data_IF_274844477970
#
_entry.id   IF_274844477970
#
_cell.length_a   1.000
_cell.length_b   1.000
_cell.length_c   1.000
_cell.angle_alpha   90.00
_cell.angle_beta   90.00
_cell.angle_gamma   90.00
#
_symmetry.space_group_name_H-M   'P 1'
#
loop_
_entity.id
_entity.type
_entity.pdbx_description
1 polymer ?
#
# COMPACT_ATOMS: atom_id res chain seq x y z
N UNK A 1 -20.44 -21.35 41.99
CA UNK A 1 -19.85 -21.31 40.98
C UNK A 1 -19.81 -19.52 40.50
N UNK A 2 -19.10 -19.20 40.60
CA UNK A 2 -19.20 -17.45 39.94
C UNK A 2 -19.19 -17.97 37.89
N UNK A 3 -20.22 -17.40 37.28
CA UNK A 3 -20.37 -17.49 36.34
C UNK A 3 -19.46 -16.12 35.76
N UNK A 4 -18.75 -16.74 34.09
CA UNK A 4 -17.87 -15.87 33.70
C UNK A 4 -18.39 -14.43 33.61
N UNK A 5 -18.36 -13.36 33.69
CA UNK A 5 -18.76 -12.25 33.36
C UNK A 5 -18.27 -12.09 32.32
N UNK A 6 -19.76 -11.42 31.48
CA UNK A 6 -19.30 -11.89 29.53
C UNK A 6 -18.75 -10.37 29.40
N UNK A 7 -16.98 -10.25 28.97
CA UNK A 7 -16.99 -9.54 28.13
C UNK A 7 -17.78 -9.28 27.45
N UNK A 8 -18.53 -7.50 27.46
CA UNK A 8 -19.53 -6.53 26.47
C UNK A 8 -18.32 -6.42 25.06
N UNK A 9 -17.97 -7.90 24.58
CA UNK A 9 -17.21 -7.47 23.34
C UNK A 9 -18.30 -5.98 22.71
N UNK A 10 -17.36 -5.13 22.55
CA UNK A 10 -17.89 -3.26 22.21
C UNK A 10 -18.03 -3.52 20.81
N UNK A 11 -18.97 -3.00 19.89
CA UNK A 11 -19.28 -2.39 18.53
C UNK A 11 -17.68 -2.43 17.56
N UNK A 12 -17.90 -2.94 16.73
CA UNK A 12 -16.65 -2.89 15.46
C UNK A 12 -16.57 -1.41 16.16
N UNK A 13 -15.05 -1.54 15.98
CA UNK A 13 -14.16 -0.34 16.02
C UNK A 13 -12.30 -0.37 15.34
N UNK A 14 -11.73 0.49 15.28
CA UNK A 14 -10.61 0.42 14.77
C UNK A 14 -9.66 1.72 15.73
N UNK A 15 -8.49 1.01 16.20
CA UNK A 15 -7.36 1.93 16.61
C UNK A 15 -6.04 2.26 16.03
N UNK A 16 -5.51 3.39 15.85
CA UNK A 16 -4.10 3.57 15.66
C UNK A 16 -2.82 3.97 16.60
N UNK A 17 -2.06 4.10 16.12
CA UNK A 17 -1.03 3.98 17.20
C UNK A 17 0.57 4.29 16.38
N UNK A 18 1.62 5.26 16.96
CA UNK A 18 2.48 5.71 16.74
C UNK A 18 3.57 5.67 17.55
N UNK A 19 4.51 5.27 17.56
CA UNK A 19 6.23 5.05 17.91
C UNK A 19 7.13 5.48 17.80
N UNK A 20 7.98 6.39 18.13
CA UNK A 20 9.35 7.33 17.54
C UNK A 20 10.63 6.84 18.67
N UNK A 21 10.22 6.33 19.54
CA UNK A 21 11.42 5.71 20.21
C UNK A 21 12.61 4.97 19.72
N UNK A 22 13.44 4.91 19.64
CA UNK A 22 14.60 4.25 18.69
C UNK A 22 14.81 2.87 19.14
N UNK A 23 14.90 2.48 20.56
CA UNK A 23 14.75 1.19 20.83
C UNK A 23 13.69 0.78 20.35
N UNK A 24 14.11 -0.58 19.48
CA UNK A 24 12.91 -1.61 18.67
C UNK A 24 12.18 -2.01 20.11
N UNK A 25 12.63 -2.67 21.13
CA UNK A 25 12.05 -3.82 21.77
C UNK A 25 11.06 -2.47 22.87
N UNK A 26 11.43 -1.22 23.07
CA UNK A 26 10.45 -0.53 23.67
C UNK A 26 9.46 0.08 22.89
N UNK A 27 9.21 0.61 21.64
CA UNK A 27 9.09 0.96 20.67
C UNK A 27 7.93 -0.06 19.96
N UNK A 28 7.57 -1.26 20.08
CA UNK A 28 7.01 -2.40 19.68
C UNK A 28 6.13 -2.86 21.10
N UNK A 29 6.73 -2.61 22.25
CA UNK A 29 5.67 -3.36 23.08
C UNK A 29 4.88 -1.84 23.63
N UNK A 30 5.13 -0.81 24.17
CA UNK A 30 4.70 0.44 23.62
C UNK A 30 3.38 0.83 22.44
N UNK A 31 3.52 0.40 21.57
CA UNK A 31 2.96 0.45 20.30
C UNK A 31 1.99 -1.25 20.37
N UNK A 32 2.26 -1.80 20.66
CA UNK A 32 1.58 -3.11 20.73
C UNK A 32 0.32 -2.86 22.09
N UNK A 33 0.69 -2.10 23.08
CA UNK A 33 -0.05 -1.88 24.70
C UNK A 33 -1.16 -0.62 23.84
N UNK A 34 -0.90 0.29 23.41
CA UNK A 34 -1.66 1.20 22.78
C UNK A 34 -2.91 0.41 22.06
N UNK A 35 -2.28 0.02 21.03
CA UNK A 35 -3.53 -0.61 20.03
C UNK A 35 -4.51 -1.90 20.46
N UNK A 36 -4.04 -2.23 21.90
CA UNK A 36 -4.56 -3.12 22.79
C UNK A 36 -4.53 -4.83 21.78
N UNK A 37 -3.67 -5.11 21.11
CA UNK A 37 -3.29 -5.77 20.16
C UNK A 37 -3.41 -6.65 20.75
N UNK A 38 -3.46 -7.55 21.91
CA UNK A 38 -3.88 -8.98 22.49
C UNK A 38 -5.26 -8.83 22.26
N UNK A 39 -6.01 -8.30 22.03
CA UNK A 39 -7.42 -8.41 22.05
C UNK A 39 -7.93 -7.71 20.54
N UNK A 40 -7.05 -7.46 19.69
CA UNK A 40 -7.68 -6.96 18.30
C UNK A 40 -7.79 -8.21 17.48
N UNK A 41 -8.70 -8.35 16.72
CA UNK A 41 -8.86 -9.14 15.44
C UNK A 41 -7.90 -9.56 14.39
N UNK A 42 -7.00 -8.38 14.11
CA UNK A 42 -5.72 -8.31 13.34
C UNK A 42 -5.31 -6.78 13.79
N UNK A 43 -4.10 -7.10 13.81
CA UNK A 43 -3.12 -6.42 14.17
C UNK A 43 -2.54 -5.77 12.88
N UNK A 44 -1.79 -4.75 12.02
CA UNK A 44 -0.76 -4.51 11.41
C UNK A 44 0.13 -3.20 11.84
N UNK A 45 1.17 -3.83 11.67
CA UNK A 45 2.67 -2.65 12.43
C UNK A 45 3.86 -2.18 10.72
N UNK A 46 3.66 -1.24 11.32
CA UNK A 46 4.51 -0.43 10.11
C UNK A 46 5.75 0.22 10.00
N UNK A 47 6.99 -0.21 9.82
CA UNK A 47 7.75 0.23 10.63
C UNK A 47 9.01 0.90 10.14
N UNK A 48 10.22 1.74 10.28
CA UNK A 48 11.14 2.20 9.94
C UNK A 48 12.65 1.21 9.59
N UNK A 49 12.80 0.77 8.73
CA UNK A 49 14.46 0.14 8.88
C UNK A 49 15.55 0.14 10.03
N UNK A 50 15.51 1.40 10.59
CA UNK A 50 16.38 1.54 11.84
C UNK A 50 15.92 0.84 12.90
N UNK A 51 14.72 -0.45 12.95
CA UNK A 51 14.34 -1.23 13.90
C UNK A 51 14.63 -2.81 13.82
N UNK A 52 14.75 -3.28 14.47
CA UNK A 52 14.96 -4.84 14.46
C UNK A 52 14.30 -5.53 14.10
N UNK A 53 14.17 -6.39 12.96
CA UNK A 53 13.11 -7.09 12.58
C UNK A 53 12.95 -8.19 13.17
N UNK A 54 13.90 -8.95 14.01
CA UNK A 54 13.70 -10.24 14.66
C UNK A 54 13.37 -10.29 15.75
N UNK A 55 13.62 -8.77 16.77
CA UNK A 55 13.34 -8.07 17.68
C UNK A 55 11.21 -8.16 17.90
N UNK A 56 10.78 -7.64 16.86
CA UNK A 56 9.62 -7.22 16.51
C UNK A 56 8.98 -8.70 16.02
N UNK A 57 9.81 -9.49 15.82
CA UNK A 57 9.01 -10.78 15.17
C UNK A 57 8.78 -11.28 16.35
N UNK A 58 9.97 -11.81 17.29
CA UNK A 58 9.72 -11.97 18.50
C UNK A 58 8.36 -11.82 19.92
N UNK A 59 8.67 -10.34 19.26
CA UNK A 59 7.47 -9.44 20.18
C UNK A 59 5.88 -9.46 19.76
N UNK A 60 6.10 -9.60 18.46
CA UNK A 60 3.98 -9.59 17.76
C UNK A 60 3.84 -10.78 18.03
N UNK A 61 4.77 -11.89 17.92
CA UNK A 61 3.79 -13.07 18.14
C UNK A 61 3.49 -13.89 19.34
N UNK A 62 3.88 -13.31 20.48
CA UNK A 62 3.28 -14.06 21.32
C UNK A 62 2.04 -13.00 21.92
N UNK A 63 1.64 -11.97 21.66
CA UNK A 63 1.47 -10.48 22.33
C UNK A 63 -0.65 -11.38 20.59
N UNK A 64 -0.15 -11.34 19.60
CA UNK A 64 -1.33 -11.58 18.41
C UNK A 64 -1.26 -12.70 17.61
N UNK A 65 -0.66 -13.73 17.93
CA UNK A 65 -0.34 -15.07 17.70
C UNK A 65 -0.42 -14.72 15.72
N UNK A 66 -1.18 -15.62 14.84
CA UNK A 66 -1.79 -15.51 13.48
C UNK A 66 -2.26 -13.98 12.97
N UNK A 67 -2.56 -13.35 14.45
CA UNK A 67 -3.22 -12.31 13.97
C UNK A 67 -2.50 -10.76 13.76
N UNK A 68 -1.08 -10.63 14.25
CA UNK A 68 -0.14 -9.65 13.56
C UNK A 68 0.61 -9.94 12.56
N UNK A 69 0.92 -9.04 11.54
CA UNK A 69 1.20 -8.64 10.53
C UNK A 69 2.58 -7.31 10.97
N UNK A 70 3.83 -7.16 10.60
CA UNK A 70 4.35 -6.16 10.64
C UNK A 70 4.88 -6.03 9.54
N UNK A 71 5.54 -4.76 8.59
CA UNK A 71 6.17 -4.78 7.66
C UNK A 71 7.17 -3.05 7.52
N UNK A 72 8.17 -3.33 6.64
CA UNK A 72 9.05 -2.47 6.62
C UNK A 72 8.20 -0.84 5.88
N UNK A 73 8.82 -0.29 6.06
CA UNK A 73 8.51 1.36 5.24
C UNK A 73 9.33 1.98 4.45
N UNK A 74 9.16 2.62 3.59
CA UNK A 74 10.22 4.14 3.02
C UNK A 74 9.77 5.48 3.58
N UNK A 75 9.58 5.22 4.60
CA UNK A 75 8.51 6.32 5.39
C UNK A 75 7.04 6.20 6.23
N UNK A 76 7.20 6.28 7.31
CA UNK A 76 5.28 5.99 8.02
C UNK A 76 4.69 7.06 8.04
N UNK A 77 3.38 6.91 7.69
CA UNK A 77 2.48 8.01 7.65
C UNK A 77 1.68 8.15 9.05
N UNK A 78 1.66 9.00 10.01
CA UNK A 78 0.48 9.10 10.90
C UNK A 78 -0.01 9.96 11.78
N UNK A 79 -0.67 10.87 12.65
CA UNK A 79 -1.47 11.57 12.71
C UNK A 79 -0.85 13.04 12.53
N UNK A 80 0.59 12.78 13.00
CA UNK A 80 1.41 14.27 12.85
C UNK A 80 1.84 14.51 11.57
N UNK A 81 1.28 13.30 10.13
CA UNK A 81 2.15 13.56 8.98
C UNK A 81 2.97 12.20 8.95
N UNK A 82 4.10 12.82 7.81
CA UNK A 82 4.95 12.17 7.45
C UNK A 82 5.91 12.04 8.57
N UNK A 83 6.37 10.49 8.45
CA UNK A 83 6.96 10.34 10.07
C UNK A 83 8.54 9.00 9.00
N UNK A 84 9.41 9.01 9.82
CA UNK A 84 10.71 8.49 9.36
C UNK A 84 11.68 7.76 10.89
N UNK A 85 12.10 6.77 10.69
CA UNK A 85 12.31 6.29 11.67
C UNK A 85 11.87 6.07 13.25
N UNK A 86 10.07 5.62 12.50
CA UNK A 86 9.33 5.37 14.13
C UNK A 86 8.54 4.04 13.42
N UNK A 87 7.66 3.48 14.10
CA UNK A 87 6.38 2.62 13.87
C UNK A 87 5.21 3.46 13.94
N UNK A 88 3.91 2.43 12.89
CA UNK A 88 2.94 2.95 13.05
C UNK A 88 2.23 1.63 13.16
N UNK A 89 0.94 1.79 14.01
CA UNK A 89 0.09 0.86 13.75
C UNK A 89 -1.21 1.21 13.46
N UNK A 90 -2.04 -0.31 13.42
CA UNK A 90 -3.68 -0.07 13.32
C UNK A 90 -4.13 -1.93 13.70
N UNK A 91 -4.76 -1.36 14.41
CA UNK A 91 -5.99 -2.99 15.22
C UNK A 91 -7.26 -2.65 15.39
N UNK A 92 -8.02 -3.54 14.93
CA UNK A 92 -9.20 -4.02 14.87
C UNK A 92 -9.98 -4.94 15.76
N UNK A 93 -10.75 -4.26 16.01
CA UNK A 93 -11.68 -4.92 17.64
C UNK A 93 -13.22 -5.02 17.68
N UNK A 94 -13.71 -5.26 18.56
CA UNK A 94 -15.26 -5.61 18.32
C UNK A 94 -15.81 -7.12 17.89
N UNK A 95 -17.15 -7.46 18.55
CA UNK A 95 -17.28 -8.76 18.16
C UNK A 95 -18.23 -8.91 16.74
N UNK A 96 -18.31 -7.90 16.13
CA UNK A 96 -18.40 -7.14 14.72
C UNK A 96 -17.30 -7.72 13.81
N UNK A 97 -16.27 -7.67 14.08
CA UNK A 97 -14.82 -7.95 13.50
C UNK A 97 -14.04 -9.70 13.77
N UNK A 98 -13.82 -10.10 12.30
CA UNK A 98 -12.75 -11.05 12.05
C UNK A 98 -12.19 -10.98 11.03
N UNK A 99 -11.10 -11.48 11.19
CA UNK A 99 -9.88 -11.62 10.13
C UNK A 99 -9.23 -13.23 10.08
N UNK A 100 -8.62 -13.41 9.27
CA UNK A 100 -8.06 -14.75 8.79
C UNK A 100 -6.75 -14.06 7.66
N UNK A 101 -5.59 -14.40 8.42
CA UNK A 101 -4.09 -14.07 7.48
C UNK A 101 -3.46 -15.28 6.92
N UNK A 102 -2.99 -15.43 6.13
CA UNK A 102 -2.32 -16.24 5.13
C UNK A 102 -1.00 -16.15 4.56
N UNK A 103 -0.04 -16.34 4.88
CA UNK A 103 1.53 -16.27 3.93
C UNK A 103 1.50 -17.07 2.71
N UNK A 104 1.61 -15.72 1.64
CA UNK A 104 2.67 -16.91 0.27
C UNK A 104 3.74 -16.76 0.44
N UNK A 105 4.64 -17.91 1.09
CA UNK A 105 5.74 -17.54 0.96
C UNK A 105 6.61 -17.91 -0.74
N UNK A 106 8.18 -17.31 -0.66
CA UNK A 106 8.31 -17.68 -1.84
C UNK A 106 8.28 -17.01 -3.37
N UNK A 107 7.73 -16.25 -3.22
CA UNK A 107 6.88 -15.19 -4.31
C UNK A 107 7.72 -15.77 -5.95
N UNK A 108 9.23 -15.55 -5.61
CA UNK A 108 9.81 -15.88 -7.30
C UNK A 108 9.54 -16.77 -7.39
N UNK A 109 9.39 -18.21 -7.14
CA UNK A 109 9.26 -19.43 -6.99
C UNK A 109 8.03 -20.03 -7.42
N UNK A 110 6.76 -19.27 -7.07
CA UNK A 110 5.21 -18.80 -6.73
C UNK A 110 4.58 -19.54 -7.87
N UNK A 111 4.46 -20.89 -7.95
CA UNK A 111 3.28 -21.45 -9.10
C UNK A 111 1.84 -20.65 -8.59
N UNK A 112 1.05 -20.56 -9.58
CA UNK A 112 -0.40 -20.04 -9.92
C UNK A 112 -1.61 -20.81 -8.54
N UNK A 113 -1.52 -21.92 -8.41
CA UNK A 113 -2.22 -23.20 -7.84
C UNK A 113 -2.60 -22.60 -6.82
N UNK A 114 -1.50 -22.28 -5.59
CA UNK A 114 -2.14 -22.04 -4.29
C UNK A 114 -2.74 -21.15 -3.98
N UNK A 115 -2.40 -19.97 -4.88
CA UNK A 115 -3.51 -18.55 -5.07
C UNK A 115 -4.68 -18.87 -5.43
N UNK A 116 -5.22 -19.90 -6.22
CA UNK A 116 -6.87 -19.93 -6.84
C UNK A 116 -7.72 -20.51 -5.16
N UNK A 117 -6.40 -21.62 -4.32
CA UNK A 117 -7.41 -21.88 -3.07
C UNK A 117 -7.26 -21.00 -1.95
N UNK A 118 -6.67 -20.03 -1.86
CA UNK A 118 -6.24 -19.24 -1.05
C UNK A 118 -7.55 -18.23 -0.19
N UNK A 119 -8.31 -17.81 -1.42
CA UNK A 119 -9.80 -17.16 -0.86
C UNK A 119 -10.64 -17.97 -0.48
N UNK A 120 -10.35 -19.34 -0.69
CA UNK A 120 -11.12 -20.21 0.25
C UNK A 120 -10.66 -20.91 1.33
N UNK A 121 -9.31 -20.51 2.10
CA UNK A 121 -8.43 -20.52 3.01
C UNK A 121 -9.04 -19.77 3.60
N UNK A 122 -8.64 -18.22 3.21
CA UNK A 122 -9.33 -17.08 4.65
C UNK A 122 -10.79 -16.86 4.60
N UNK A 123 -11.79 -17.41 3.94
CA UNK A 123 -13.16 -17.47 3.97
C UNK A 123 -13.47 -18.51 4.96
N UNK A 124 -12.57 -19.65 4.88
CA UNK A 124 -13.14 -20.18 6.22
C UNK A 124 -11.82 -19.77 7.61
N UNK A 125 -10.74 -19.33 7.49
CA UNK A 125 -10.77 -18.59 8.43
C UNK A 125 -11.61 -17.70 9.60
N UNK A 126 -12.48 -17.47 8.60
CA UNK A 126 -13.29 -16.75 9.61
C UNK A 126 -14.93 -17.02 9.86
N UNK A 127 -14.82 -18.45 9.39
CA UNK A 127 -16.22 -18.98 9.72
C UNK A 127 -17.51 -18.66 8.21
N UNK A 128 -16.40 -18.46 6.76
CA UNK A 128 -17.85 -18.28 5.36
C UNK A 128 -17.20 -18.69 4.63
N UNK A 129 -18.50 -18.54 3.51
CA UNK A 129 -17.84 -19.02 2.78
C UNK A 129 -17.90 -17.83 1.43
N UNK A 130 -17.18 -18.59 0.46
CA UNK A 130 -16.83 -17.48 -0.75
C UNK A 130 -18.50 -16.76 -1.33
N UNK A 131 -19.30 -17.45 -1.22
CA UNK A 131 -20.63 -16.70 -1.79
C UNK A 131 -21.09 -16.09 -0.76
N UNK A 132 -20.87 -15.66 1.00
CA UNK A 132 -21.43 -14.91 1.59
C UNK A 132 -20.51 -13.69 1.57
N UNK A 133 -19.66 -13.18 1.17
CA UNK A 133 -18.48 -12.41 0.70
C UNK A 133 -19.61 -10.89 0.62
N UNK A 134 -19.12 -9.81 0.89
CA UNK A 134 -19.76 -9.06 0.57
C UNK A 134 -19.39 -7.71 0.84
N UNK A 135 -18.75 -6.24 -0.32
CA UNK A 135 -18.44 -5.56 -0.27
C UNK A 135 -18.48 -4.50 0.58
N UNK A 136 -19.55 -4.58 1.49
CA UNK A 136 -19.48 -3.15 2.48
C UNK A 136 -19.28 -4.19 3.70
N UNK A 137 -18.91 -5.58 3.93
CA UNK A 137 -18.51 -5.97 4.80
C UNK A 137 -17.05 -6.54 5.22
N UNK A 138 -16.96 -7.22 3.94
CA UNK A 138 -15.57 -7.52 4.03
C UNK A 138 -14.15 -7.14 2.80
N UNK A 139 -13.29 -7.21 3.32
CA UNK A 139 -11.91 -6.25 2.44
C UNK A 139 -10.66 -7.63 2.45
N UNK A 140 -10.14 -7.58 1.26
CA UNK A 140 -8.92 -8.26 0.79
C UNK A 140 -8.17 -6.83 0.94
N UNK A 141 -6.71 -7.25 2.35
CA UNK A 141 -5.70 -6.60 2.70
C UNK A 141 -4.37 -7.61 1.82
N UNK A 142 -3.39 -6.61 1.01
CA UNK A 142 -2.59 -7.34 0.77
C UNK A 142 -0.72 -6.72 0.98
N UNK A 143 -0.02 -7.37 1.69
CA UNK A 143 1.16 -6.77 2.05
C UNK A 143 2.17 -7.89 1.51
N UNK A 144 2.71 -7.10 0.20
CA UNK A 144 3.63 -7.55 -0.43
C UNK A 144 5.37 -7.18 -0.10
N UNK A 145 6.29 -8.16 0.08
CA UNK A 145 7.75 -7.90 0.22
C UNK A 145 8.26 -7.51 -1.23
N UNK A 146 8.19 -6.32 -1.53
CA UNK A 146 8.54 -6.07 -3.09
C UNK A 146 9.86 -6.32 -3.52
N UNK A 147 9.85 -7.48 -3.91
CA UNK A 147 11.20 -8.32 -4.71
C UNK A 147 10.76 -8.81 -5.93
N UNK A 148 9.50 -9.51 -5.90
CA UNK A 148 9.42 -10.72 -6.41
C UNK A 148 8.67 -10.12 -8.20
N UNK A 149 8.40 -8.86 -8.56
CA UNK A 149 7.52 -8.36 -9.36
C UNK A 149 6.66 -9.60 -9.68
N UNK A 150 5.54 -10.26 -9.22
CA UNK A 150 5.04 -10.95 -9.23
C UNK A 150 3.34 -9.89 -8.81
N UNK A 151 3.92 -8.61 -8.29
CA UNK A 151 2.33 -8.06 -7.74
C UNK A 151 1.55 -7.72 -9.14
N UNK A 152 2.14 -7.32 -10.37
CA UNK A 152 1.42 -7.66 -11.54
C UNK A 152 1.07 -8.70 -11.64
N UNK A 153 1.15 -10.36 -11.46
CA UNK A 153 1.36 -11.15 -11.89
C UNK A 153 -0.26 -11.39 -10.41
N UNK A 154 -0.10 -11.37 -9.40
CA UNK A 154 -0.78 -12.69 -8.16
C UNK A 154 -1.84 -11.07 -7.86
N UNK A 155 -2.34 -10.49 -8.13
CA UNK A 155 -3.49 -9.21 -8.07
C UNK A 155 -4.24 -9.66 -8.77
N UNK A 156 -4.73 -9.40 -9.59
CA UNK A 156 -5.19 -9.64 -10.79
C UNK A 156 -5.58 -10.96 -10.47
N UNK A 157 -4.89 -12.32 -10.87
CA UNK A 157 -5.30 -13.30 -10.82
C UNK A 157 -6.01 -13.85 -9.46
N UNK A 158 -5.40 -13.43 -8.32
CA UNK A 158 -6.18 -13.47 -6.89
C UNK A 158 -8.09 -13.16 -7.23
N UNK A 159 -7.67 -11.83 -7.68
CA UNK A 159 -9.03 -10.79 -7.85
C UNK A 159 -10.03 -11.81 -8.45
N UNK A 160 -9.46 -12.45 -9.76
CA UNK A 160 -10.44 -13.19 -10.73
C UNK A 160 -11.00 -14.38 -9.76
N UNK A 161 -10.05 -14.87 -8.95
CA UNK A 161 -10.57 -15.96 -7.60
C UNK A 161 -12.13 -15.70 -6.97
N UNK A 162 -11.78 -14.55 -6.47
CA UNK A 162 -12.67 -13.79 -5.64
C UNK A 162 -13.13 -12.19 -5.76
N UNK A 163 -13.93 -12.05 -7.22
CA UNK A 163 -14.29 -10.61 -7.60
C UNK A 163 -15.04 -9.72 -6.72
N UNK A 164 -15.63 -10.30 -5.76
CA UNK A 164 -16.91 -9.40 -5.50
C UNK A 164 -16.21 -8.82 -4.26
N UNK A 165 -15.52 -8.35 -3.73
CA UNK A 165 -14.92 -7.43 -2.88
C UNK A 165 -13.52 -7.05 -3.16
N UNK A 166 -13.47 -5.65 -2.54
CA UNK A 166 -12.50 -4.90 -2.95
C UNK A 166 -11.08 -5.36 -2.27
N UNK A 167 -10.16 -5.11 -3.01
CA UNK A 167 -9.09 -5.63 -2.42
C UNK A 167 -8.01 -4.10 -2.42
N UNK A 168 -7.47 -4.10 -1.35
CA UNK A 168 -6.46 -2.64 -1.19
C UNK A 168 -4.68 -3.51 -0.49
N UNK A 169 -3.73 -2.93 -0.86
CA UNK A 169 -2.92 -3.31 -0.63
C UNK A 169 -0.92 -2.29 -0.70
N UNK A 170 -0.01 -3.22 -0.30
CA UNK A 170 1.16 -2.12 -0.08
C UNK A 170 1.83 -3.22 -0.21
N UNK A 171 3.07 -2.55 -1.26
CA UNK A 171 4.20 -3.47 -1.62
C UNK A 171 5.35 -2.65 -1.02
N UNK A 172 5.62 -3.20 0.44
CA UNK A 172 6.51 -2.74 1.52
C UNK A 172 7.93 -2.30 1.37
N UNK A 173 8.47 -1.57 2.01
CA UNK A 173 9.71 -0.77 1.01
C UNK A 173 10.80 -0.81 2.33
N UNK A 174 11.54 -0.28 1.85
CA UNK A 174 12.66 -0.08 2.95
C UNK A 174 13.79 1.31 2.74
N UNK A 175 14.18 2.34 3.40
CA UNK A 175 14.33 3.10 2.67
C UNK A 175 15.93 3.19 2.33
N UNK A 176 16.09 3.79 0.75
CA UNK A 176 17.02 3.78 -0.33
C UNK A 176 17.23 2.40 -0.60
N UNK A 177 16.81 1.16 -0.29
CA UNK A 177 16.98 -0.19 -0.78
C UNK A 177 15.84 -1.02 -0.63
N UNK A 178 15.38 -1.36 -2.27
CA UNK A 178 14.00 -2.01 -3.05
C UNK A 178 14.29 -3.26 -2.10
N UNK A 179 15.81 -3.72 -2.06
CA UNK A 179 15.70 -5.27 -1.82
C UNK A 179 16.30 -5.24 -0.06
N UNK A 180 15.51 -4.26 0.35
CA UNK A 180 15.92 -4.34 2.03
C UNK A 180 14.37 -4.89 2.63
N UNK A 181 13.29 -4.39 2.37
CA UNK A 181 11.77 -4.77 2.26
C UNK A 181 12.16 -6.06 3.42
N UNK A 182 11.46 -6.26 4.67
CA UNK A 182 11.13 -7.15 5.66
C UNK A 182 9.77 -7.13 5.74
N UNK A 183 8.92 -8.64 6.25
CA UNK A 183 7.92 -8.87 6.50
C UNK A 183 7.69 -9.62 7.27
N UNK A 184 6.87 -9.63 8.57
CA UNK A 184 7.19 -10.18 10.29
C UNK A 184 6.00 -10.74 9.95
N UNK A 185 5.43 -11.91 9.76
CA UNK A 185 4.09 -12.87 10.18
C UNK A 185 4.53 -14.00 11.18
N UNK A 186 4.28 -14.14 11.94
CA UNK A 186 3.75 -15.82 13.20
C UNK A 186 5.60 -16.40 13.77
N UNK A 187 6.15 -14.88 14.19
CA UNK A 187 7.58 -14.98 14.53
C UNK A 187 8.40 -14.76 13.90
N UNK A 188 8.58 -14.63 12.49
CA UNK A 188 9.03 -15.05 11.47
C UNK A 188 9.41 -13.96 10.45
N UNK A 189 10.38 -13.67 10.14
CA UNK A 189 10.69 -12.53 9.02
C UNK A 189 11.09 -13.02 7.85
N UNK A 190 10.41 -12.13 6.43
CA UNK A 190 10.25 -12.85 5.32
C UNK A 190 10.74 -11.41 4.26
N UNK A 191 11.52 -11.87 3.57
CA UNK A 191 12.27 -11.70 2.83
C UNK A 191 11.61 -12.06 0.84
N UNK A 192 11.14 -12.72 1.02
CA UNK A 192 10.04 -13.21 -0.72
C UNK A 192 9.29 -14.04 -0.12
N UNK A 193 7.83 -12.80 0.44
CA UNK A 193 6.39 -13.61 0.49
C UNK A 193 5.52 -12.23 0.49
N UNK A 194 4.49 -12.42 0.16
CA UNK A 194 3.07 -11.79 0.56
C UNK A 194 2.46 -12.37 1.58
N UNK A 195 1.99 -11.27 2.81
CA UNK A 195 0.69 -11.51 3.24
C UNK A 195 -0.47 -11.47 3.03
N UNK A 196 -1.70 -12.26 2.97
CA UNK A 196 -3.07 -12.01 2.07
C UNK A 196 -3.84 -12.24 3.37
N UNK A 197 -5.08 -11.22 3.62
CA UNK A 197 -5.42 -10.99 4.96
C UNK A 197 -6.86 -10.87 4.28
N UNK A 198 -7.98 -11.33 4.92
CA UNK A 198 -9.85 -11.46 4.85
C UNK A 198 -10.11 -10.78 5.92
N UNK A 199 -10.32 -9.23 5.77
CA UNK A 199 -11.03 -8.69 6.99
C UNK A 199 -12.56 -8.90 6.87
N UNK A 200 -13.63 -9.06 7.83
CA UNK A 200 -15.00 -8.97 7.78
C UNK A 200 -15.24 -8.07 9.18
N UNK A 201 -15.50 -6.64 8.61
CA UNK A 201 -16.05 -5.85 9.33
C UNK A 201 -17.20 -4.85 9.60
N UNK A 202 -17.76 -4.85 10.67
CA UNK A 202 -19.39 -4.46 10.58
C UNK A 202 -19.75 -2.79 10.91
N UNK A 203 -18.52 -1.99 11.13
CA UNK A 203 -18.58 -0.60 11.06
C UNK A 203 -18.98 -0.25 9.04
N UNK A 204 -19.44 1.01 8.70
CA UNK A 204 -18.99 1.76 7.47
C UNK A 204 -17.17 1.63 7.29
N UNK A 205 -17.09 1.01 6.07
CA UNK A 205 -15.51 1.83 5.37
C UNK A 205 -15.74 1.67 4.21
N UNK A 206 -14.77 2.54 3.43
CA UNK A 206 -14.71 2.77 1.90
C UNK A 206 -13.22 2.70 1.33
N UNK A 207 -12.92 1.62 0.73
CA UNK A 207 -11.76 1.19 -0.15
C UNK A 207 -11.60 2.70 -0.84
N UNK A 208 -10.40 3.24 -1.54
CA UNK A 208 -10.31 4.43 -2.07
C UNK A 208 -9.10 4.53 -3.08
N UNK A 209 -8.95 4.82 -3.99
CA UNK A 209 -7.89 5.14 -5.18
C UNK A 209 -7.60 6.57 -5.45
N UNK A 210 -6.33 7.14 -5.28
CA UNK A 210 -6.33 8.61 -6.16
C UNK A 210 -5.37 8.48 -7.28
N UNK A 211 -4.91 8.71 -8.06
CA UNK A 211 -4.15 9.68 -9.07
C UNK A 211 -4.46 11.15 -9.28
N UNK A 212 -3.00 11.56 -9.51
CA UNK A 212 -3.06 12.80 -9.98
C UNK A 212 -2.32 12.97 -11.22
N UNK A 213 -2.81 12.53 -11.97
CA UNK A 213 -2.01 12.51 -13.57
C UNK A 213 -3.19 12.82 -14.37
N UNK A 214 -2.53 13.19 -15.72
CA UNK A 214 -3.07 13.56 -17.24
C UNK A 214 -2.76 13.12 -18.57
N UNK A 215 -3.63 12.20 -19.04
CA UNK A 215 -2.93 11.49 -20.49
C UNK A 215 -2.71 12.81 -21.43
N UNK A 216 -1.46 12.85 -22.28
CA UNK A 216 -1.16 13.84 -23.02
C UNK A 216 -0.78 13.16 -24.85
N UNK A 217 -1.22 13.60 -25.37
CA UNK A 217 -0.95 13.21 -26.98
C UNK A 217 0.90 12.89 -26.76
N UNK A 218 1.86 13.27 -25.96
CA UNK A 218 3.59 12.59 -26.21
C UNK A 218 3.09 11.08 -26.43
N UNK A 219 3.43 10.53 -27.40
CA UNK A 219 3.69 9.16 -27.34
C UNK A 219 4.58 8.53 -27.58
N UNK A 220 5.04 7.34 -27.12
CA UNK A 220 6.55 6.91 -27.24
C UNK A 220 6.44 5.50 -27.50
N UNK A 221 7.16 4.74 -28.49
CA UNK A 221 7.39 3.16 -28.33
C UNK A 221 8.72 2.69 -27.58
N UNK A 222 8.34 1.91 -26.87
CA UNK A 222 9.35 1.37 -26.16
C UNK A 222 10.11 0.11 -27.33
N UNK A 223 11.03 0.79 -27.68
CA UNK A 223 11.88 -0.17 -28.86
C UNK A 223 12.70 -0.93 -28.10
N UNK A 224 13.49 -0.49 -27.08
CA UNK A 224 14.32 -1.97 -26.49
C UNK A 224 14.28 -1.55 -24.86
N UNK A 225 13.89 -2.93 -24.03
CA UNK A 225 13.90 -2.97 -22.51
C UNK A 225 15.10 -3.80 -21.97
N UNK A 226 15.64 -3.91 -21.20
CA UNK A 226 16.39 -4.54 -20.76
C UNK A 226 15.39 -5.92 -20.41
N UNK A 227 16.65 -7.51 -19.76
CA UNK A 227 15.53 -8.25 -19.65
C UNK A 227 14.87 -8.87 -18.76
N UNK A 228 14.86 -7.27 -17.36
CA UNK A 228 14.70 -6.96 -16.29
C UNK A 228 13.07 -6.35 -16.41
N UNK A 229 13.16 -6.18 -17.39
CA UNK A 229 11.28 -5.41 -17.89
C UNK A 229 11.63 -4.10 -17.22
N UNK A 230 12.53 -3.87 -16.82
CA UNK A 230 12.29 -2.20 -15.70
C UNK A 230 13.43 -1.56 -16.37
N UNK A 231 14.48 -1.44 -17.10
CA UNK A 231 15.67 -0.56 -17.82
C UNK A 231 14.88 -0.09 -19.46
N UNK A 232 14.47 0.81 -19.74
CA UNK A 232 14.53 1.10 -20.49
C UNK A 232 15.60 1.98 -21.51
N UNK A 233 15.91 1.17 -22.20
CA UNK A 233 16.84 1.72 -22.92
C UNK A 233 16.65 2.42 -24.68
N UNK A 234 15.85 2.50 -25.25
CA UNK A 234 15.48 2.71 -26.38
C UNK A 234 14.31 3.08 -26.34
N UNK A 235 13.72 4.32 -26.69
CA UNK A 235 12.44 4.62 -27.16
C UNK A 235 11.91 5.29 -28.52
N UNK A 236 11.15 5.46 -29.25
CA UNK A 236 11.31 5.86 -30.82
C UNK A 236 12.78 5.37 -31.54
N UNK A 237 13.33 4.38 -31.37
CA UNK A 237 14.47 3.98 -32.01
C UNK A 237 15.69 5.05 -31.66
N UNK A 238 16.00 5.56 -30.72
CA UNK A 238 16.69 6.51 -30.27
C UNK A 238 17.14 6.26 -28.65
N UNK A 239 18.33 6.46 -27.70
CA UNK A 239 18.19 6.99 -26.28
C UNK A 239 17.05 6.82 -25.41
N UNK A 240 16.80 5.97 -24.70
CA UNK A 240 15.46 6.58 -23.86
C UNK A 240 15.46 7.85 -23.31
N UNK A 241 17.03 8.36 -22.87
CA UNK A 241 16.86 10.03 -22.87
C UNK A 241 16.51 11.13 -23.70
N UNK A 242 17.32 10.56 -25.16
CA UNK A 242 17.31 11.48 -26.33
C UNK A 242 15.69 12.13 -26.73
N UNK A 243 14.88 10.27 -26.68
CA UNK A 243 13.35 10.42 -27.06
C UNK A 243 12.55 11.09 -25.94
N UNK A 244 12.90 10.82 -24.47
CA UNK A 244 11.95 11.37 -23.75
C UNK A 244 12.37 13.04 -23.31
N UNK A 245 13.49 13.20 -23.91
CA UNK A 245 13.63 14.78 -23.43
C UNK A 245 13.41 15.86 -24.89
N UNK A 246 13.37 15.25 -25.71
CA UNK A 246 12.74 15.08 -27.21
C UNK A 246 11.03 15.79 -27.28
N UNK A 247 10.70 14.57 -26.70
CA UNK A 247 8.77 14.78 -26.62
C UNK A 247 8.24 15.61 -25.53
N UNK A 248 9.62 16.22 -24.48
CA UNK A 248 9.39 16.93 -23.79
C UNK A 248 9.23 18.57 -24.04
N UNK A 249 9.98 18.52 -24.91
CA UNK A 249 10.54 20.09 -25.84
C UNK A 249 11.94 20.11 -25.06
N UNK A 250 13.13 19.65 -24.25
CA UNK A 250 13.96 19.54 -23.23
C UNK A 250 14.92 19.55 -24.23
N UNK A 251 16.55 19.69 -23.87
CA UNK A 251 18.09 19.01 -23.65
C UNK A 251 18.01 17.81 -22.82
N UNK A 252 18.68 16.58 -23.20
CA UNK A 252 19.16 15.75 -22.32
C UNK A 252 19.22 15.93 -20.53
N UNK A 253 20.15 17.37 -21.11
CA UNK A 253 20.78 17.86 -19.98
C UNK A 253 19.75 18.48 -18.35
N UNK A 254 18.67 18.79 -19.05
CA UNK A 254 17.86 19.48 -18.50
C UNK A 254 16.73 18.08 -18.01
N UNK A 255 16.84 16.71 -18.44
CA UNK A 255 16.03 16.07 -17.59
C UNK A 255 16.45 15.02 -16.16
N UNK A 256 15.67 16.29 -15.00
CA UNK A 256 16.38 15.99 -13.74
C UNK A 256 15.45 14.73 -13.23
N UNK A 257 15.38 14.93 -12.52
CA UNK A 257 14.33 14.15 -10.86
C UNK A 257 13.28 14.60 -10.88
N UNK A 258 13.27 15.75 -10.82
CA UNK A 258 11.83 16.26 -11.09
C UNK A 258 11.24 16.62 -12.01
N UNK A 259 12.03 16.78 -12.95
CA UNK A 259 10.98 16.28 -14.35
C UNK A 259 10.70 14.81 -14.64
N UNK A 260 11.50 14.09 -14.15
CA UNK A 260 10.99 12.62 -14.14
C UNK A 260 9.59 12.14 -12.94
N UNK A 261 9.73 12.63 -12.29
CA UNK A 261 8.48 12.90 -11.20
C UNK A 261 7.21 13.66 -11.36
N UNK A 262 7.55 14.38 -12.27
CA UNK A 262 6.31 15.37 -12.52
C UNK A 262 5.53 14.94 -13.39
N UNK A 263 6.28 14.33 -15.00
CA UNK A 263 6.27 13.78 -15.94
C UNK A 263 6.18 11.95 -16.41
N UNK A 264 5.62 11.46 -15.09
CA UNK A 264 5.96 9.59 -15.08
C UNK A 264 5.70 9.19 -16.63
N UNK A 265 5.55 8.20 -16.89
CA UNK A 265 5.07 7.38 -18.06
C UNK A 265 3.83 7.01 -17.81
N UNK A 266 3.16 6.46 -18.79
CA UNK A 266 1.92 5.48 -18.49
C UNK A 266 1.32 4.95 -19.71
N UNK A 267 -0.34 4.60 -19.51
CA UNK A 267 -1.22 4.10 -20.60
C UNK A 267 -2.66 4.50 -19.88
N UNK A 268 -3.18 4.60 -21.41
CA UNK A 268 -4.71 4.31 -20.60
C UNK A 268 -5.31 2.82 -20.46
N UNK A 269 -5.61 2.86 -19.14
CA UNK A 269 -6.10 1.71 -18.78
C UNK A 269 -8.03 1.93 -18.30
N UNK A 270 -8.95 1.10 -18.84
CA UNK A 270 -10.46 1.63 -18.84
C UNK A 270 -10.67 2.90 -18.75
N UNK A 271 -10.05 3.90 -19.60
CA UNK A 271 -10.48 5.19 -19.94
C UNK A 271 -9.59 6.39 -18.98
N UNK A 272 -9.11 5.45 -18.04
CA UNK A 272 -8.09 6.38 -16.65
C UNK A 272 -6.92 6.48 -17.33
N UNK A 273 -5.36 7.65 -16.88
CA UNK A 273 -4.43 7.44 -16.83
C UNK A 273 -3.99 6.15 -15.44
N UNK A 274 -3.49 5.24 -16.07
CA UNK A 274 -2.17 4.21 -15.45
C UNK A 274 -0.74 4.58 -15.64
N UNK A 275 -0.25 5.28 -14.42
CA UNK A 275 1.31 6.22 -14.30
C UNK A 275 1.83 4.89 -13.94
N UNK A 276 3.34 4.93 -14.68
CA UNK A 276 4.66 3.94 -14.55
C UNK A 276 5.50 4.99 -14.26
N UNK A 277 5.28 5.29 -12.99
CA UNK A 277 6.50 5.87 -12.53
C UNK A 277 8.06 5.58 -12.66
N UNK A 278 8.91 6.55 -13.28
CA UNK A 278 10.42 6.58 -13.88
C UNK A 278 10.96 7.22 -12.47
N UNK A 279 12.22 6.16 -11.64
CA UNK A 279 12.65 5.78 -10.47
C UNK A 279 14.23 6.79 -10.63
N UNK A 280 14.67 6.61 -11.81
CA UNK A 280 15.64 6.87 -11.76
C UNK A 280 16.18 7.02 -13.49
N UNK A 281 17.41 8.07 -13.57
CA UNK A 281 18.26 8.13 -15.04
C UNK A 281 19.22 7.11 -14.68
N UNK A 282 19.82 6.40 -15.30
CA UNK A 282 20.61 5.28 -15.36
C UNK A 282 21.73 6.12 -15.81
N UNK A 283 23.33 5.30 -15.25
CA UNK A 283 24.52 6.51 -16.07
C UNK A 283 24.56 6.20 -17.76
N UNK A 284 24.07 4.96 -17.95
CA UNK A 284 23.98 4.74 -19.25
C UNK A 284 22.93 5.56 -20.31
N UNK A 285 22.11 6.87 -19.93
CA UNK A 285 20.74 6.83 -20.23
C UNK A 285 19.49 6.35 -20.51
N UNK A 286 19.40 5.25 -19.71
CA UNK A 286 18.26 4.46 -19.49
C UNK A 286 17.45 4.65 -18.39
N UNK A 287 16.17 4.28 -18.77
CA UNK A 287 15.22 5.04 -17.75
C UNK A 287 14.69 3.80 -16.89
N UNK A 288 14.67 3.93 -15.61
CA UNK A 288 14.95 2.82 -14.89
C UNK A 288 13.28 3.03 -14.23
N UNK A 289 12.06 2.06 -14.41
CA UNK A 289 10.99 2.09 -14.25
C UNK A 289 10.23 1.19 -12.91
N UNK A 290 9.44 1.95 -12.32
CA UNK A 290 8.48 0.70 -11.19
C UNK A 290 7.77 -0.24 -11.57
N UNK A 291 6.93 -0.51 -12.77
CA UNK A 291 6.27 -1.95 -13.51
C UNK A 291 7.42 -2.13 -14.25
N UNK A 292 7.55 -3.43 -14.60
CA UNK A 292 8.02 -3.78 -16.09
C UNK A 292 6.99 -3.80 -17.20
N UNK A 293 7.67 -3.45 -18.48
CA UNK A 293 7.09 -2.74 -19.59
C UNK A 293 8.18 -3.91 -20.42
N UNK A 294 7.19 -3.48 -21.98
CA UNK A 294 7.68 -4.83 -23.00
C UNK A 294 8.49 -4.20 -24.09
N UNK A 295 9.20 -4.43 -24.57
CA UNK A 295 9.29 -4.20 -26.26
C UNK A 295 7.93 -3.93 -27.32
N UNK A 296 7.90 -2.75 -27.71
CA UNK A 296 6.40 -2.66 -29.05
C UNK A 296 5.82 -2.23 -27.98
N UNK A 297 5.85 -1.92 -26.87
CA UNK A 297 4.61 -1.34 -25.98
C UNK A 297 4.25 0.08 -25.88
N UNK A 298 3.13 0.75 -26.72
CA UNK A 298 3.26 2.57 -26.15
C UNK A 298 2.51 2.87 -25.05
N UNK A 299 3.71 4.12 -24.92
CA UNK A 299 3.47 4.37 -23.56
C UNK A 299 2.96 5.99 -24.37
N UNK A 300 2.82 6.38 -23.10
CA UNK A 300 2.58 8.04 -23.01
C UNK A 300 3.22 8.78 -22.29
N UNK A 301 3.94 10.22 -21.96
CA UNK A 301 4.21 11.04 -21.21
C UNK A 301 3.26 11.59 -20.08
N UNK A 302 2.67 11.37 -19.16
CA UNK A 302 1.87 12.05 -18.87
C UNK A 302 2.00 13.22 -17.81
N UNK A 303 1.19 13.91 -17.96
CA UNK A 303 1.69 15.62 -16.63
C UNK A 303 0.89 15.20 -15.29
N UNK A 304 1.81 15.34 -14.63
CA UNK A 304 1.34 15.64 -12.93
C UNK A 304 0.54 16.99 -13.13
N UNK A 305 -0.56 16.41 -12.23
CA UNK A 305 -2.03 17.46 -11.45
C UNK A 305 -1.48 17.75 -10.35
N UNK A 306 -1.94 18.60 -10.11
CA UNK A 306 -2.18 19.20 -8.34
C UNK A 306 -2.03 17.90 -6.94
N UNK A 307 -1.03 17.32 -7.18
CA UNK A 307 -0.89 16.13 -6.01
C UNK A 307 -1.38 16.64 -4.65
N UNK A 308 -1.56 17.65 -4.02
CA UNK A 308 -2.28 18.33 -2.59
C UNK A 308 -3.13 17.83 -2.79
N UNK A 309 -3.81 19.16 -3.39
CA UNK A 309 -5.30 19.60 -3.73
C UNK A 309 -6.40 18.31 -4.45
N UNK A 310 -5.60 17.43 -4.83
CA UNK A 310 -6.05 15.87 -5.60
C UNK A 310 -5.76 14.78 -3.93
N UNK A 311 -5.14 14.87 -3.47
CA UNK A 311 -5.08 13.68 -2.61
C UNK A 311 -5.81 14.66 -1.07
N UNK A 312 -6.11 15.94 -0.91
CA UNK A 312 -6.93 16.33 0.15
C UNK A 312 -8.54 15.91 -0.35
N UNK A 313 -8.80 16.29 -1.25
CA UNK A 313 -10.43 16.19 -1.62
C UNK A 313 -10.67 14.46 -1.99
N UNK A 314 -9.68 13.94 -2.06
CA UNK A 314 -10.13 12.18 -2.06
C UNK A 314 -9.87 11.77 -0.55
N UNK A 315 -9.68 12.04 0.38
CA UNK A 315 -9.70 11.82 1.53
C UNK A 315 -10.86 12.72 2.29
N UNK A 316 -11.01 13.58 2.21
CA UNK A 316 -11.89 14.68 2.70
C UNK A 316 -13.28 13.97 2.20
N UNK A 317 -13.48 13.81 0.61
CA UNK A 317 -14.85 13.16 0.29
C UNK A 317 -14.66 11.45 0.54
N UNK A 318 -13.86 10.95 0.93
CA UNK A 318 -13.99 9.40 1.72
C UNK A 318 -14.19 9.70 3.24
N UNK A 319 -14.04 10.52 3.77
CA UNK A 319 -14.17 10.57 5.20
C UNK A 319 -15.29 11.29 5.65
N UNK A 320 -15.89 12.28 5.29
CA UNK A 320 -17.15 12.67 4.89
C UNK A 320 -18.53 10.91 4.45
N UNK A 321 -18.35 10.55 3.55
CA UNK A 321 -19.04 9.59 3.22
C UNK A 321 -18.86 8.62 4.24
N UNK A 322 -17.97 8.31 5.25
CA UNK A 322 -17.71 7.05 5.68
C UNK A 322 -17.81 7.25 7.26
N UNK A 323 -17.95 8.71 7.59
CA UNK A 323 -18.70 9.49 9.06
C UNK A 323 -19.67 9.77 8.88
N UNK A 324 -20.47 10.05 8.21
CA UNK A 324 -21.94 10.13 7.40
C UNK A 324 -22.77 8.69 7.62
N UNK A 325 -22.10 7.61 7.38
CA UNK A 325 -22.61 6.17 7.50
C UNK A 325 -22.32 5.32 8.75
N UNK A 326 -21.71 6.43 9.72
CA UNK A 326 -21.34 5.47 11.30
C UNK A 326 -22.54 5.95 11.95
N UNK A 327 -22.55 5.29 13.55
CA UNK A 327 -23.67 5.37 14.22
C UNK A 327 -23.35 5.13 15.74
N UNK A 328 -23.74 5.49 16.26
CA UNK A 328 -24.76 6.61 16.50
C UNK A 328 -24.44 8.10 15.87
N UNK A 329 -23.06 7.91 16.44
CA UNK A 329 -22.63 9.39 16.09
C UNK A 329 -21.82 9.87 14.37
N UNK A 330 -21.74 10.77 13.68
CA UNK A 330 -20.48 11.13 12.71
C UNK A 330 -19.28 10.48 13.44
N UNK A 331 -18.88 9.32 12.70
CA UNK A 331 -16.84 9.38 13.19
C UNK A 331 -16.16 8.78 12.12
N UNK A 332 -15.10 8.76 12.24
CA UNK A 332 -13.99 7.90 11.59
C UNK A 332 -13.47 7.34 12.83
N UNK A 333 -13.46 6.31 12.76
CA UNK A 333 -12.06 5.89 14.01
C UNK A 333 -10.73 5.96 13.22
N UNK A 334 -10.16 5.70 11.82
CA UNK A 334 -8.59 5.20 11.22
C UNK A 334 -9.19 5.56 9.85
N UNK A 335 -8.08 5.77 8.93
CA UNK A 335 -7.22 5.87 7.51
C UNK A 335 -6.11 5.04 7.73
N UNK A 336 -6.40 3.65 7.00
CA UNK A 336 -5.03 3.00 6.64
C UNK A 336 -4.64 3.47 5.05
N UNK A 337 -3.48 4.28 4.77
CA UNK A 337 -3.29 4.66 3.54
C UNK A 337 -1.83 4.15 3.41
N UNK A 338 -2.04 4.20 1.98
CA UNK A 338 -0.78 3.08 1.02
C UNK A 338 -0.28 3.96 0.54
N UNK A 339 0.32 5.31 0.45
CA UNK A 339 1.22 6.08 -0.03
C UNK A 339 2.16 6.00 -1.47
N UNK A 340 2.23 6.11 -2.62
CA UNK A 340 3.26 5.17 -3.56
C UNK A 340 5.24 5.89 -2.91
N UNK A 341 5.70 5.72 -2.85
CA UNK A 341 7.09 6.52 -2.56
C UNK A 341 7.29 7.63 -3.50
N UNK A 342 6.54 7.58 -4.68
CA UNK A 342 7.01 8.55 -5.74
C UNK A 342 6.30 9.61 -5.97
N UNK A 343 5.26 9.26 -5.13
CA UNK A 343 4.49 10.74 -4.41
C UNK A 343 5.12 11.42 -3.40
N UNK A 344 6.01 10.77 -2.43
CA UNK A 344 6.22 11.59 -1.65
C UNK A 344 7.74 12.05 -2.23
N UNK A 345 8.62 11.44 -3.03
CA UNK A 345 9.58 12.14 -3.78
C UNK A 345 8.85 13.33 -4.94
N UNK A 346 7.74 13.17 -5.39
CA UNK A 346 7.60 14.33 -6.15
C UNK A 346 7.24 15.75 -5.38
N UNK A 347 6.75 14.90 -3.92
CA UNK A 347 6.32 16.15 -3.13
C UNK A 347 7.43 16.78 -2.73
N UNK A 348 9.06 15.98 -2.56
CA UNK A 348 10.08 16.22 -1.73
C UNK A 348 10.56 17.25 -2.96
N UNK A 349 10.45 16.93 -4.65
CA UNK A 349 11.26 17.49 -5.81
C UNK A 349 10.21 18.98 -5.66
N UNK A 350 8.90 19.08 -5.61
CA UNK A 350 8.76 19.91 -5.80
C UNK A 350 8.21 20.77 -4.30
N UNK A 351 8.53 20.78 -3.79
CA UNK A 351 8.60 21.61 -2.06
C UNK A 351 7.28 21.62 -1.34
N UNK A 352 6.42 20.64 -1.70
CA UNK A 352 5.19 19.98 -0.85
C UNK A 352 5.13 18.60 -0.15
N UNK A 353 6.09 18.94 0.40
CA UNK A 353 5.79 17.25 1.70
C UNK A 353 4.75 17.70 2.64
N UNK A 354 5.04 18.76 3.09
CA UNK A 354 4.54 18.98 4.43
C UNK A 354 2.88 19.35 4.19
N UNK A 355 2.65 19.97 2.85
CA UNK A 355 1.37 20.09 2.20
C UNK A 355 0.60 18.82 1.93
N UNK A 356 1.75 17.96 1.33
CA UNK A 356 1.00 16.52 1.26
C UNK A 356 0.44 16.02 2.73
N UNK A 357 1.87 16.33 3.74
CA UNK A 357 1.89 15.47 4.57
C UNK A 357 -0.36 16.16 5.60
N UNK A 358 -0.22 17.47 5.75
CA UNK A 358 -1.18 17.50 5.98
C UNK A 358 -2.69 17.61 5.53
N UNK A 359 -2.45 17.32 4.00
CA UNK A 359 -3.51 16.73 3.26
C UNK A 359 -3.99 15.35 3.13
N UNK A 360 -3.03 14.42 3.26
CA UNK A 360 -3.53 13.16 4.34
C UNK A 360 -4.13 12.76 5.62
N UNK A 361 -3.79 13.76 6.78
CA UNK A 361 -4.44 13.77 8.31
C UNK A 361 -5.12 13.91 8.39
N UNK A 362 -6.41 14.07 7.61
CA UNK A 362 -7.53 14.64 8.32
C UNK A 362 -8.43 13.33 9.75
N UNK A 363 -7.51 12.99 10.42
CA UNK A 363 -7.94 11.95 11.42
C UNK A 363 -7.10 10.99 11.54
N UNK A 364 -7.16 10.13 12.40
CA UNK A 364 -6.41 9.03 13.25
C UNK A 364 -5.80 8.56 11.97
N UNK A 365 -4.65 8.16 11.20
CA UNK A 365 -3.88 7.53 10.69
C UNK A 365 -3.12 6.65 11.11
N UNK A 366 -3.05 5.54 9.87
CA UNK A 366 -2.09 4.39 10.02
C UNK A 366 -1.60 4.53 8.78
N UNK A 367 -0.14 4.82 8.05
CA UNK A 367 0.40 4.31 6.59
C UNK A 367 1.32 4.64 6.57
N UNK A 368 2.29 4.26 5.18
CA UNK A 368 3.67 3.76 4.84
C UNK A 368 3.94 4.35 3.35
N UNK A 369 4.55 5.27 2.96
CA UNK A 369 5.22 5.06 1.91
C UNK A 369 5.94 3.69 1.45
N UNK A 370 4.96 3.01 0.53
CA UNK A 370 4.97 1.80 0.10
C UNK A 370 6.19 1.80 -1.66
N UNK A 371 6.58 0.89 -2.25
CA UNK A 371 7.49 0.49 -3.47
C UNK A 371 5.77 0.61 -4.48
N UNK A 372 4.56 0.46 -4.11
CA UNK A 372 3.61 0.43 -5.32
C UNK A 372 2.73 -0.07 -4.14
N UNK A 373 1.67 0.11 -4.48
CA UNK A 373 0.22 -0.10 -3.86
C UNK A 373 -0.80 -1.07 -4.99
N UNK A 374 -1.82 -1.98 -4.13
CA UNK A 374 -2.77 -2.75 -4.89
C UNK A 374 -3.96 -2.19 -4.19
N UNK A 375 -5.21 -2.06 -5.80
CA UNK A 375 -6.42 -1.33 -5.78
C UNK A 375 -6.77 -2.36 -6.42
N UNK A 376 -8.34 -3.32 -6.32
CA UNK A 376 -9.15 -3.77 -6.79
C UNK A 376 -7.92 -5.14 -7.57
N UNK A 377 -7.65 -5.05 -8.53
CA UNK A 377 -7.75 -5.68 -9.84
C UNK A 377 -6.05 -5.51 -9.99
N UNK A 378 -5.46 -4.50 -9.51
CA UNK A 378 -4.26 -3.28 -10.28
C UNK A 378 -3.13 -3.63 -9.34
N UNK A 379 -1.96 -3.77 -9.52
CA UNK A 379 -0.70 -3.17 -8.87
C UNK A 379 -0.29 -1.89 -9.78
N UNK A 380 -0.07 -0.63 -8.68
CA UNK A 380 0.04 0.88 -9.23
C UNK A 380 1.33 1.14 -8.36
N UNK A 381 1.82 2.27 -9.49
CA UNK A 381 2.73 3.35 -8.90
C UNK A 381 2.13 4.60 -9.18
N UNK A 382 2.73 5.59 -8.28
CA UNK A 382 2.61 7.01 -8.64
C UNK A 382 0.83 7.84 -7.87
N UNK A 383 0.58 6.74 -7.11
CA UNK A 383 -1.44 6.53 -6.96
C UNK A 383 -0.99 6.47 -4.89
N UNK A 384 -1.87 6.84 -4.62
CA UNK A 384 -2.37 6.67 -3.38
C UNK A 384 -3.97 5.58 -3.48
N UNK A 385 -3.73 4.87 -2.49
CA UNK A 385 -4.42 3.65 -1.87
C UNK A 385 -4.86 3.42 -0.48
N UNK A 386 -5.99 3.46 -0.14
CA UNK A 386 -6.46 3.31 1.26
C UNK A 386 -7.40 2.97 1.63
N UNK A 387 -7.78 2.74 3.02
CA UNK A 387 -9.24 2.42 3.74
C UNK A 387 -9.48 3.40 4.41
N UNK A 388 -10.44 4.35 4.62
CA UNK A 388 -11.21 4.96 5.72
C UNK A 388 -12.46 3.62 6.40
N UNK A 389 -12.42 3.76 7.86
CA UNK A 389 -13.20 3.03 8.93
C UNK A 389 -13.54 3.75 9.93
N UNK A 390 -15.37 3.75 9.97
CA UNK A 390 -16.19 4.39 11.11
C UNK A 390 -16.52 3.26 11.94
N UNK A 391 -17.03 4.18 13.11
CA UNK A 391 -17.21 2.86 14.08
C UNK A 391 -18.66 2.22 13.80
N UNK A 392 -18.83 0.97 14.34
CA UNK A 392 -20.42 0.22 14.01
C UNK A 392 -21.10 0.30 16.01
N UNK A 393 -22.21 0.70 15.69
CA UNK A 393 -23.29 0.68 17.20
C UNK A 393 -22.41 -0.64 18.07
#
# INVERSE_FOLDING_TARGET
MKRPVAEQLGSASVQVASNAHPDTQVAIDEILDELDAANAALTLIFYGACHDDQVIAHTLEPVTGARGVAGTTAGEINSAGFAANTMTGISFHGSGVRASVELLPQLKELSLIPVVHLPGKLCRGIGRKKSELHPKRHLWLFLFNGQSGKEDLLTPFFMNAAPRVNLVGATLADDGNIAGARLVHDGRVYRDAAVTILLEYDGPFEAFHNTHVAMTPRRLEVTRVRRDGRHIVQLDGKSALEAYAEALGLAPEEVTSSVLATHPLGYRFRGQPFPISIGQLSPDGSLRVANTVQAGQILHILDAQDLVASSHRCIEGVVERVSAASTPTPSLDALLIVNCRFRHIEASSTGHVDALATALCQGPVCGLNSNGEQFATMHLNHSMAGVAFGSAR
#
